data_IF_459872108072
#
_entry.id   IF_459872108072
#
_cell.length_a   1.000
_cell.length_b   1.000
_cell.length_c   1.000
_cell.angle_alpha   90.00
_cell.angle_beta   90.00
_cell.angle_gamma   90.00
#
_symmetry.space_group_name_H-M   'P 1'
#
loop_
_entity.id
_entity.type
_entity.pdbx_description
1 polymer ?
#
# COMPACT_ATOMS: atom_id res chain seq x y z
N UNK A 1 -4.31 20.19 22.47
CA UNK A 1 -3.61 19.00 22.46
C UNK A 1 -4.66 17.96 21.37
N UNK A 2 -5.65 17.74 22.12
CA UNK A 2 -7.00 17.20 21.39
C UNK A 2 -6.78 17.56 19.87
N UNK A 3 -6.97 18.68 19.32
CA UNK A 3 -7.55 18.99 17.71
C UNK A 3 -5.82 18.32 16.86
N UNK A 4 -4.91 18.97 17.45
CA UNK A 4 -3.60 18.93 17.00
C UNK A 4 -3.26 17.02 17.15
N UNK A 5 -3.56 16.39 17.78
CA UNK A 5 -3.89 15.18 17.66
C UNK A 5 -4.91 14.22 16.47
N UNK A 6 -5.95 14.88 16.69
CA UNK A 6 -6.96 14.74 15.61
C UNK A 6 -6.52 15.04 13.91
N UNK A 7 -5.89 15.96 14.16
CA UNK A 7 -5.13 16.35 12.76
C UNK A 7 -3.88 15.55 12.41
N UNK A 8 -4.10 14.50 13.51
CA UNK A 8 -2.47 13.23 12.60
C UNK A 8 -1.52 13.66 12.56
N UNK A 9 -0.95 14.85 13.90
CA UNK A 9 0.35 14.96 14.49
C UNK A 9 0.67 14.39 15.44
N UNK A 10 1.23 12.86 15.43
CA UNK A 10 1.65 12.25 16.28
C UNK A 10 3.10 11.58 16.13
N UNK A 11 3.57 10.99 17.01
CA UNK A 11 5.41 10.58 16.91
C UNK A 11 5.73 9.46 16.31
N UNK A 12 4.76 8.83 15.27
CA UNK A 12 5.56 7.84 14.01
C UNK A 12 6.19 8.35 13.03
N UNK A 13 6.98 7.47 12.94
CA UNK A 13 8.20 7.76 11.92
C UNK A 13 7.44 8.25 10.39
N UNK A 14 6.54 7.38 10.03
CA UNK A 14 5.70 7.41 8.60
C UNK A 14 4.86 8.59 8.82
N UNK A 15 4.63 9.20 10.09
CA UNK A 15 3.06 10.04 9.60
C UNK A 15 3.39 11.33 10.69
N UNK A 16 2.72 12.39 11.13
CA UNK A 16 2.92 13.52 12.27
C UNK A 16 3.85 14.70 10.89
N UNK A 17 4.78 14.84 12.01
CA UNK A 17 6.19 15.96 11.79
C UNK A 17 7.06 15.40 10.44
N UNK A 18 7.47 14.80 11.06
CA UNK A 18 8.27 13.92 10.06
C UNK A 18 7.77 13.20 8.54
N UNK A 19 6.44 13.45 8.61
CA UNK A 19 5.75 12.99 7.13
C UNK A 19 5.47 14.12 6.16
N UNK A 20 5.33 15.40 7.29
CA UNK A 20 5.10 17.19 6.46
C UNK A 20 6.83 17.59 6.34
N UNK A 21 7.81 17.31 6.54
CA UNK A 21 8.99 17.50 6.67
C UNK A 21 9.20 17.09 4.97
N UNK A 22 9.13 15.48 5.08
CA UNK A 22 9.34 14.72 3.77
C UNK A 22 8.15 15.45 3.00
N UNK A 23 7.29 15.77 2.76
CA UNK A 23 5.94 16.04 1.91
C UNK A 23 6.50 17.49 1.46
N UNK A 24 6.72 18.23 2.72
CA UNK A 24 7.34 19.89 2.04
C UNK A 24 8.57 19.90 0.97
N UNK A 25 9.79 18.81 1.60
CA UNK A 25 10.57 19.05 0.71
C UNK A 25 10.41 17.88 -0.23
N UNK A 26 9.83 16.93 -1.02
CA UNK A 26 9.50 16.46 -1.90
C UNK A 26 8.42 17.99 -2.73
N UNK A 27 7.87 18.32 -2.49
CA UNK A 27 6.72 19.64 -3.12
C UNK A 27 7.82 20.77 -3.51
N UNK A 28 9.25 21.15 -3.40
CA UNK A 28 10.01 22.23 -3.42
C UNK A 28 10.97 21.04 -4.41
N UNK A 29 10.71 20.05 -4.70
CA UNK A 29 11.67 19.05 -5.79
C UNK A 29 10.73 18.64 -7.12
N UNK A 30 9.77 19.16 -6.82
CA UNK A 30 8.80 19.00 -8.23
C UNK A 30 8.32 19.97 -8.26
N UNK A 31 8.53 21.32 -7.90
CA UNK A 31 7.49 22.73 -7.96
C UNK A 31 7.84 23.30 -9.20
N UNK A 32 8.53 22.86 -10.30
CA UNK A 32 8.79 23.11 -11.97
C UNK A 32 7.66 22.31 -12.12
N UNK A 33 7.48 21.02 -11.80
CA UNK A 33 7.11 20.10 -12.81
C UNK A 33 5.38 20.69 -12.64
N UNK A 34 5.09 20.69 -11.22
CA UNK A 34 3.50 21.29 -11.05
C UNK A 34 3.12 22.69 -11.95
N UNK A 35 2.33 22.90 -12.92
CA UNK A 35 2.02 23.82 -13.15
C UNK A 35 0.95 24.81 -12.76
N UNK A 36 0.08 25.11 -12.37
CA UNK A 36 -0.76 25.29 -11.91
C UNK A 36 -0.73 25.50 -10.42
N UNK A 37 -0.45 25.83 -9.15
CA UNK A 37 -1.03 24.94 -8.17
C UNK A 37 -2.17 24.89 -8.06
N UNK A 38 -2.33 23.37 -7.20
CA UNK A 38 -3.16 22.73 -6.97
C UNK A 38 -3.56 21.62 -8.24
N UNK A 39 -2.94 21.80 -9.49
CA UNK A 39 -3.39 20.51 -10.11
C UNK A 39 -2.47 19.40 -10.29
N UNK A 40 -3.16 18.13 -10.12
CA UNK A 40 -2.45 17.07 -10.03
C UNK A 40 -1.34 16.69 -11.59
N UNK A 41 -0.42 16.15 -11.41
CA UNK A 41 0.25 16.26 -12.60
C UNK A 41 0.17 14.89 -13.28
N UNK A 42 -0.21 14.72 -14.91
CA UNK A 42 -0.52 14.05 -15.20
C UNK A 42 0.94 13.49 -16.02
N UNK A 43 0.74 11.97 -15.84
CA UNK A 43 2.30 11.19 -15.93
C UNK A 43 2.18 10.30 -17.36
N UNK A 44 2.82 10.34 -18.38
CA UNK A 44 2.30 9.96 -19.45
C UNK A 44 3.89 9.53 -19.92
N UNK A 45 4.20 8.83 -21.29
CA UNK A 45 5.10 8.11 -21.72
C UNK A 45 5.90 9.56 -22.17
N UNK A 46 5.90 10.56 -22.53
CA UNK A 46 5.92 11.55 -23.06
C UNK A 46 6.77 12.94 -21.53
N UNK A 47 6.54 12.30 -20.69
CA UNK A 47 6.60 13.05 -19.44
C UNK A 47 8.17 13.32 -19.21
N UNK A 48 9.17 14.29 -19.27
CA UNK A 48 9.91 14.86 -19.17
C UNK A 48 10.39 15.14 -18.00
N UNK A 49 9.75 14.81 -16.70
CA UNK A 49 10.29 15.47 -15.58
C UNK A 49 10.84 14.32 -14.65
N UNK A 50 11.15 14.35 -13.53
CA UNK A 50 11.84 13.62 -12.57
C UNK A 50 11.26 12.13 -12.40
N UNK A 51 12.14 11.02 -12.01
CA UNK A 51 11.67 9.71 -11.71
C UNK A 51 10.68 9.98 -10.85
N UNK A 52 9.34 9.15 -10.95
CA UNK A 52 8.16 9.04 -9.88
C UNK A 52 8.66 8.15 -9.02
N UNK A 53 8.14 8.24 -7.47
CA UNK A 53 8.13 6.94 -6.22
C UNK A 53 7.07 7.61 -5.63
N UNK A 54 6.95 5.94 -5.15
CA UNK A 54 5.64 5.78 -4.24
C UNK A 54 6.03 6.29 -3.02
N UNK A 55 4.79 6.43 -2.23
CA UNK A 55 5.13 7.19 -0.98
C UNK A 55 5.68 5.96 -0.01
N UNK A 56 6.33 5.95 1.05
CA UNK A 56 7.27 5.30 1.41
C UNK A 56 6.72 4.57 3.00
N UNK A 57 5.08 4.96 3.14
CA UNK A 57 4.69 3.85 3.68
C UNK A 57 4.00 2.96 3.87
N UNK A 58 3.42 3.07 1.82
CA UNK A 58 3.25 1.36 1.97
C UNK A 58 4.07 0.27 2.72
N UNK A 59 5.37 0.61 2.65
CA UNK A 59 5.76 -0.89 3.59
C UNK A 59 5.58 -0.92 4.97
N UNK A 60 5.21 0.13 5.40
CA UNK A 60 4.55 -0.11 7.32
C UNK A 60 3.25 -0.29 7.20
N UNK A 61 2.53 -0.25 6.38
CA UNK A 61 1.38 -0.23 6.45
C UNK A 61 0.77 -1.70 6.38
N UNK A 62 -0.32 -2.39 7.24
CA UNK A 62 -0.80 -3.98 6.89
C UNK A 62 -2.63 -3.76 7.38
N UNK A 63 -2.91 -5.18 7.56
CA UNK A 63 -4.23 -5.02 7.38
C UNK A 63 -4.16 -6.36 8.59
N UNK A 64 -5.60 -5.84 8.95
CA UNK A 64 -5.83 -7.14 10.23
C UNK A 64 -5.65 -8.69 9.98
N UNK A 65 -5.24 -9.45 9.99
CA UNK A 65 -5.27 -11.03 9.84
C UNK A 65 -6.82 -10.98 9.67
N UNK A 66 -6.59 -12.64 9.19
CA UNK A 66 -8.16 -13.37 8.36
C UNK A 66 -8.73 -14.05 9.75
N UNK A 67 -7.96 -14.05 10.72
CA UNK A 67 -8.37 -14.40 12.11
C UNK A 67 -9.49 -13.76 13.10
N UNK A 68 -9.37 -12.23 12.59
CA UNK A 68 -9.88 -11.27 12.91
C UNK A 68 -11.09 -10.67 12.62
N UNK A 69 -10.69 -11.09 10.89
CA UNK A 69 -11.99 -10.86 9.73
C UNK A 69 -12.61 -12.17 9.27
N UNK A 70 -13.93 -11.81 9.51
CA UNK A 70 -14.87 -12.87 9.31
C UNK A 70 -16.15 -13.11 8.74
N UNK A 71 -16.76 -14.25 8.00
CA UNK A 71 -17.65 -14.13 7.24
C UNK A 71 -18.87 -13.22 8.50
N UNK A 72 -18.86 -12.56 9.10
CA UNK A 72 -19.74 -11.79 10.37
C UNK A 72 -19.01 -10.49 10.73
N UNK A 73 -17.81 -10.34 10.18
CA UNK A 73 -17.14 -9.01 10.78
C UNK A 73 -16.51 -8.43 9.38
N UNK A 74 -16.96 -7.20 9.68
CA UNK A 74 -16.24 -6.53 8.03
C UNK A 74 -15.63 -5.02 8.82
N UNK A 75 -14.45 -4.55 8.79
CA UNK A 75 -13.88 -3.70 9.08
C UNK A 75 -13.86 -2.41 7.79
N UNK A 76 -14.47 -1.20 7.38
CA UNK A 76 -13.98 -0.27 6.93
C UNK A 76 -12.31 -0.27 6.84
N UNK A 77 -11.61 -0.09 5.87
CA UNK A 77 -10.52 0.60 5.61
C UNK A 77 -10.02 1.31 6.65
N UNK A 78 -10.77 2.27 7.04
CA UNK A 78 -9.68 3.16 8.05
C UNK A 78 -9.55 2.13 9.63
N UNK A 79 -10.49 0.94 9.50
CA UNK A 79 -9.96 0.35 10.64
C UNK A 79 -9.61 -1.08 10.25
N UNK A 80 -9.28 -1.48 9.27
CA UNK A 80 -8.65 -2.83 8.95
C UNK A 80 -7.38 -2.12 8.22
N UNK A 81 -6.72 -1.47 8.08
CA UNK A 81 -5.38 -0.89 7.42
C UNK A 81 -4.74 -0.27 9.28
N UNK A 82 -4.08 -0.59 9.50
CA UNK A 82 -2.54 0.19 10.34
C UNK A 82 -1.46 0.10 10.35
N UNK A 83 -0.73 0.93 10.58
CA UNK A 83 0.76 1.34 10.69
C UNK A 83 1.62 0.56 11.51
N UNK A 84 2.66 0.00 11.41
CA UNK A 84 3.85 -0.66 11.97
C UNK A 84 4.51 0.18 12.45
N UNK A 85 4.24 0.12 14.36
CA UNK A 85 5.45 1.19 14.71
C UNK A 85 6.46 0.71 14.86
N UNK A 86 6.85 -0.58 14.68
CA UNK A 86 8.54 -1.07 14.06
C UNK A 86 8.46 -1.91 13.21
N UNK A 87 9.78 -2.17 12.74
CA UNK A 87 9.85 -2.81 11.12
C UNK A 87 10.74 -4.49 11.55
N UNK A 88 10.58 -4.40 12.77
CA UNK A 88 11.27 -5.82 13.43
C UNK A 88 10.13 -6.55 14.05
N UNK A 89 9.23 -6.32 14.73
CA UNK A 89 7.94 -7.19 15.25
C UNK A 89 7.16 -7.91 13.80
N UNK A 90 6.97 -8.77 14.28
CA UNK A 90 6.32 -9.94 13.07
C UNK A 90 4.31 -9.78 13.49
N UNK A 91 4.11 -8.95 14.76
CA UNK A 91 3.00 -8.78 15.10
C UNK A 91 3.30 -8.60 16.78
N UNK A 92 2.89 -7.50 17.61
CA UNK A 92 2.43 -7.43 18.73
C UNK A 92 0.81 -6.50 18.34
N UNK A 93 -0.30 -7.07 18.53
CA UNK A 93 -1.35 -7.21 18.29
C UNK A 93 -1.55 -5.78 19.30
N UNK A 94 -0.77 -5.73 20.61
CA UNK A 94 -1.10 -4.57 21.62
C UNK A 94 -1.52 -3.19 21.34
N UNK A 95 -0.33 -2.47 20.18
CA UNK A 95 0.13 -1.09 19.70
C UNK A 95 0.04 -1.00 18.09
N UNK A 96 -1.37 -1.56 17.88
CA UNK A 96 -1.74 -1.09 16.09
C UNK A 96 -2.01 0.14 16.22
N UNK A 97 -1.45 1.20 15.61
CA UNK A 97 -1.93 2.18 15.01
C UNK A 97 -2.72 2.47 13.98
N UNK A 98 -3.85 2.59 13.96
CA UNK A 98 -5.25 2.14 13.02
C UNK A 98 -4.74 3.86 11.72
N UNK A 99 -5.57 3.24 10.66
CA UNK A 99 -5.26 4.39 9.11
C UNK A 99 -6.59 5.60 9.94
N UNK A 100 -7.38 5.90 10.54
CA UNK A 100 -8.49 6.45 11.24
C UNK A 100 -7.32 7.44 12.19
N UNK A 101 -6.48 6.85 13.12
CA UNK A 101 -6.03 7.77 13.91
C UNK A 101 -4.57 8.35 12.64
N UNK A 102 -4.35 8.18 11.64
CA UNK A 102 -3.24 8.80 10.76
C UNK A 102 -4.19 9.94 9.73
N UNK A 103 -4.80 10.48 9.95
CA UNK A 103 -5.60 11.72 8.81
C UNK A 103 -4.78 12.22 7.78
N UNK A 104 -3.07 12.27 8.18
CA UNK A 104 -1.86 12.86 7.43
C UNK A 104 -1.66 11.84 6.68
N UNK A 105 -1.46 10.67 7.17
CA UNK A 105 -0.55 9.66 6.10
C UNK A 105 -2.07 9.54 5.37
N UNK A 106 -3.24 9.43 5.72
CA UNK A 106 -4.47 8.81 4.91
C UNK A 106 -4.37 9.63 3.75
N UNK A 107 -4.48 11.26 3.93
CA UNK A 107 -4.40 12.05 3.04
C UNK A 107 -3.44 12.44 2.04
N UNK A 108 -1.78 12.21 2.70
CA UNK A 108 -0.70 12.32 1.69
C UNK A 108 -1.09 11.64 0.40
N UNK A 109 -0.22 12.38 -0.65
CA UNK A 109 0.19 11.61 -1.96
C UNK A 109 0.88 10.26 -1.85
N UNK A 110 0.03 9.29 -2.81
CA UNK A 110 0.59 8.15 -3.13
C UNK A 110 1.99 7.53 -3.99
N UNK A 111 2.03 9.32 -4.63
CA UNK A 111 3.05 9.40 -4.88
C UNK A 111 4.54 10.66 -4.84
N UNK A 112 5.67 10.54 -4.94
CA UNK A 112 5.99 11.92 -4.66
C UNK A 112 5.78 12.96 -5.60
N UNK A 113 5.54 12.72 -6.79
CA UNK A 113 4.75 13.54 -7.53
C UNK A 113 3.61 13.68 -7.51
N UNK A 114 2.28 14.63 -7.06
CA UNK A 114 1.07 14.40 -6.87
C UNK A 114 0.62 14.01 -8.25
N UNK A 115 0.29 12.96 -8.38
CA UNK A 115 -0.14 12.13 -10.01
C UNK A 115 -1.66 12.17 -9.67
N UNK A 116 -2.70 12.11 -11.07
CA UNK A 116 -3.90 11.85 -10.95
C UNK A 116 -4.59 10.90 -11.19
N UNK A 117 -3.07 10.19 -12.13
CA UNK A 117 -3.50 8.37 -12.57
C UNK A 117 -1.98 7.88 -12.13
N UNK A 118 -2.30 6.28 -11.56
CA UNK A 118 -1.01 5.37 -11.59
C UNK A 118 -1.24 4.32 -11.72
N UNK A 119 -0.74 3.14 -12.46
CA UNK A 119 -0.88 1.66 -12.88
C UNK A 119 -0.25 0.87 -11.47
N UNK A 120 -1.12 -0.04 -11.12
CA UNK A 120 -0.54 -1.16 -10.10
C UNK A 120 -0.32 -2.37 -10.81
N UNK A 121 0.88 -2.71 -10.91
CA UNK A 121 1.42 -4.10 -11.01
C UNK A 121 0.99 -5.32 -10.26
N UNK A 122 0.30 -6.23 -10.31
CA UNK A 122 -0.04 -6.99 -9.70
C UNK A 122 1.39 -7.70 -8.27
N UNK A 123 0.69 -7.87 -7.45
CA UNK A 123 1.84 -8.85 -6.32
C UNK A 123 1.80 -9.94 -6.44
N UNK A 124 2.64 -10.34 -6.83
CA UNK A 124 3.34 -12.15 -7.57
C UNK A 124 1.61 -12.51 -8.48
N UNK A 125 1.44 -11.68 -9.79
CA UNK A 125 0.83 -12.56 -10.62
C UNK A 125 -0.22 -12.76 -10.11
N UNK A 126 -1.33 -12.35 -9.22
CA UNK A 126 -2.66 -12.26 -8.49
C UNK A 126 -3.78 -12.57 -9.62
N UNK A 127 -3.59 -12.89 -10.61
CA UNK A 127 -4.08 -14.46 -11.07
C UNK A 127 -5.92 -14.78 -12.00
N UNK A 128 -5.38 -13.63 -12.68
CA UNK A 128 -6.45 -14.39 -13.80
C UNK A 128 -7.68 -13.08 -13.64
N UNK A 129 -7.93 -12.49 -12.65
CA UNK A 129 -8.46 -11.37 -12.78
C UNK A 129 -8.54 -9.79 -13.59
N UNK A 130 -7.21 -9.66 -13.68
CA UNK A 130 -6.59 -8.62 -14.76
C UNK A 130 -6.83 -7.52 -13.99
N UNK A 131 -6.25 -7.09 -13.08
CA UNK A 131 -5.66 -6.27 -11.98
C UNK A 131 -4.50 -5.57 -12.10
N UNK A 132 -4.17 -5.29 -13.45
CA UNK A 132 -3.74 -4.29 -13.88
C UNK A 132 -4.75 -2.96 -14.19
N UNK A 133 -4.21 -2.32 -12.86
CA UNK A 133 -5.35 -1.28 -12.27
C UNK A 133 -5.15 -0.34 -12.52
N UNK A 134 -5.23 0.57 -13.31
CA UNK A 134 -5.41 1.87 -13.24
C UNK A 134 -6.40 2.47 -12.05
N UNK A 135 -5.70 3.07 -11.48
CA UNK A 135 -6.33 4.35 -10.30
C UNK A 135 -6.18 5.47 -11.40
N UNK A 136 -7.59 6.16 -11.64
CA UNK A 136 -7.29 7.55 -11.79
C UNK A 136 -8.22 8.55 -11.29
N UNK A 137 -8.37 9.59 -10.83
CA UNK A 137 -9.23 10.58 -10.35
C UNK A 137 -8.72 11.95 -10.90
N UNK A 138 -9.87 12.69 -10.37
CA UNK A 138 -9.65 14.41 -10.83
C UNK A 138 -8.89 15.38 -9.85
N UNK A 139 -8.20 14.35 -8.91
CA UNK A 139 -7.49 15.21 -8.12
C UNK A 139 -6.19 14.26 -7.51
N UNK A 140 -5.51 14.61 -6.87
CA UNK A 140 -3.65 14.21 -6.60
C UNK A 140 -4.06 12.73 -5.85
N UNK A 141 -3.72 11.29 -6.46
CA UNK A 141 -4.10 10.02 -5.56
C UNK A 141 -3.47 9.86 -4.25
N UNK A 142 -4.28 9.64 -3.47
CA UNK A 142 -3.60 9.35 -1.64
C UNK A 142 -3.10 8.07 -1.45
N UNK A 143 -2.68 8.19 -0.57
CA UNK A 143 -2.45 6.59 -0.05
C UNK A 143 -3.81 5.86 0.53
N UNK A 144 -4.85 6.60 0.74
CA UNK A 144 -6.09 5.99 1.46
C UNK A 144 -6.50 5.74 -0.01
N UNK A 145 -6.68 6.15 -1.08
CA UNK A 145 -6.90 5.72 -2.57
C UNK A 145 -6.40 4.45 -2.99
N UNK A 146 -5.27 4.34 -2.64
CA UNK A 146 -4.05 3.14 -3.12
C UNK A 146 -4.79 2.13 -2.19
N UNK A 147 -4.80 2.39 -0.81
CA UNK A 147 -5.37 1.36 -0.20
C UNK A 147 -6.74 0.49 -0.16
N UNK A 148 -7.57 1.59 -0.65
CA UNK A 148 -8.60 1.16 -0.49
C UNK A 148 -9.08 0.24 -1.99
N UNK A 149 -8.16 0.62 -2.73
CA UNK A 149 -8.19 -0.92 -4.03
C UNK A 149 -7.46 -2.20 -3.64
N UNK A 150 -6.42 -1.88 -2.60
CA UNK A 150 -6.03 -3.32 -2.27
C UNK A 150 -7.17 -4.44 -1.01
N UNK A 151 -8.03 -3.25 -0.82
CA UNK A 151 -8.95 -3.63 0.41
C UNK A 151 -10.28 -4.08 -0.18
N UNK A 152 -10.64 -3.88 -1.32
CA UNK A 152 -11.43 -4.18 -2.03
C UNK A 152 -11.29 -5.54 -2.87
N UNK A 153 -10.36 -6.14 -2.74
CA UNK A 153 -9.60 -7.25 -3.12
C UNK A 153 -9.04 -8.27 -1.93
N UNK A 154 -8.57 -7.88 -0.67
CA UNK A 154 -8.22 -8.69 0.17
C UNK A 154 -8.91 -9.95 0.41
N UNK A 155 -10.08 -10.19 0.77
CA UNK A 155 -10.89 -11.33 0.96
C UNK A 155 -11.20 -12.14 -0.51
N UNK A 156 -10.95 -11.56 -1.42
CA UNK A 156 -11.81 -12.82 -2.60
C UNK A 156 -10.28 -13.58 -2.88
N UNK A 157 -11.11 -14.93 -2.99
CA UNK A 157 -10.35 -16.49 -3.43
C UNK A 157 -9.33 -16.17 -4.37
N UNK A 158 -8.08 -16.77 -3.93
CA UNK A 158 -7.43 -17.15 -4.80
C UNK A 158 -7.28 -18.40 -5.58
N UNK A 159 -7.35 -18.74 -6.56
CA UNK A 159 -7.08 -20.23 -7.63
C UNK A 159 -6.41 -21.40 -6.44
N UNK A 160 -6.34 -22.48 -7.25
CA UNK A 160 -5.10 -23.37 -6.56
C UNK A 160 -3.59 -22.85 -7.01
N UNK A 161 -3.71 -23.02 -8.05
CA UNK A 161 -2.49 -22.31 -9.15
C UNK A 161 -1.62 -20.74 -8.59
N UNK A 162 -2.92 -20.00 -7.95
CA UNK A 162 -2.06 -18.97 -7.34
C UNK A 162 -1.74 -19.39 -6.03
N UNK A 163 -1.81 -19.77 -5.06
CA UNK A 163 -1.42 -20.08 -3.81
C UNK A 163 -0.43 -21.42 -4.40
N UNK A 164 -0.50 -21.83 -5.55
CA UNK A 164 1.09 -22.62 -5.86
C UNK A 164 2.52 -21.37 -6.38
N UNK A 165 1.49 -20.75 -7.48
CA UNK A 165 2.95 -19.96 -7.98
C UNK A 165 3.67 -19.20 -6.72
N UNK A 166 2.48 -18.31 -5.67
CA UNK A 166 2.95 -17.99 -4.59
C UNK A 166 4.05 -18.66 -3.51
N UNK A 167 3.56 -20.03 -3.33
CA UNK A 167 4.49 -20.69 -2.37
C UNK A 167 5.87 -20.74 -2.65
N UNK A 168 5.89 -21.00 -3.96
CA UNK A 168 7.34 -21.04 -4.79
C UNK A 168 7.86 -20.11 -5.16
N UNK A 169 7.14 -18.90 -4.68
CA UNK A 169 8.36 -17.43 -4.88
C UNK A 169 8.16 -17.26 -3.40
N UNK A 170 7.67 -17.14 -2.58
CA UNK A 170 7.53 -17.05 -1.26
C UNK A 170 8.23 -18.09 0.04
N UNK A 171 9.12 -19.28 -0.86
CA UNK A 171 9.09 -20.08 0.14
C UNK A 171 10.15 -19.72 1.33
N UNK A 172 10.89 -19.13 1.06
CA UNK A 172 11.30 -18.41 2.70
C UNK A 172 10.46 -17.90 3.73
N UNK A 173 10.02 -17.38 3.30
CA UNK A 173 8.43 -16.75 3.95
C UNK A 173 7.53 -18.02 4.65
N UNK A 174 7.38 -19.02 3.71
CA UNK A 174 6.34 -19.88 4.69
C UNK A 174 7.33 -21.00 5.20
N UNK A 175 8.63 -21.07 4.91
CA UNK A 175 9.31 -21.95 6.23
C UNK A 175 9.69 -21.26 7.58
N UNK A 176 9.77 -19.87 7.81
CA UNK A 176 10.02 -18.98 8.62
C UNK A 176 8.77 -19.26 9.30
N UNK A 177 7.62 -19.33 8.72
CA UNK A 177 6.74 -19.59 9.53
C UNK A 177 6.46 -21.17 9.93
N UNK A 178 7.15 -21.87 10.10
CA UNK A 178 7.53 -23.26 9.86
C UNK A 178 6.11 -24.35 9.26
N UNK A 179 5.30 -23.75 8.18
CA UNK A 179 4.07 -24.65 7.81
C UNK A 179 4.81 -25.00 6.79
N UNK A 180 4.20 -26.54 6.63
CA UNK A 180 4.48 -27.38 5.23
C UNK A 180 4.29 -26.86 4.14
N UNK A 181 3.91 -27.36 2.77
CA UNK A 181 3.17 -26.72 1.75
C UNK A 181 1.81 -26.93 1.56
N UNK A 182 2.00 -27.89 1.75
CA UNK A 182 0.11 -28.69 2.45
C UNK A 182 -0.62 -27.69 3.25
N UNK A 183 0.19 -26.94 4.37
CA UNK A 183 -0.54 -25.90 5.10
C UNK A 183 -0.35 -24.93 4.44
N UNK A 184 0.31 -24.10 4.00
CA UNK A 184 0.32 -23.12 3.26
C UNK A 184 -0.97 -23.13 2.04
N UNK A 185 -1.09 -24.18 1.43
CA UNK A 185 -2.20 -24.37 0.23
C UNK A 185 -3.36 -24.08 1.25
N UNK A 186 -3.15 -24.79 2.53
CA UNK A 186 -4.96 -24.89 3.46
C UNK A 186 -5.26 -23.21 3.83
N UNK A 187 -4.40 -22.77 3.71
CA UNK A 187 -4.20 -21.27 4.87
C UNK A 187 -4.06 -20.07 4.01
N UNK A 188 -3.50 -20.20 2.69
CA UNK A 188 -3.14 -18.95 1.24
C UNK A 188 -4.79 -19.06 1.04
N UNK A 189 -5.77 -18.09 1.29
CA UNK A 189 -6.98 -18.61 0.74
C UNK A 189 -7.02 -16.69 -0.24
N UNK A 190 -6.60 -15.83 0.46
CA UNK A 190 -7.06 -14.70 -0.57
C UNK A 190 -5.87 -13.68 -0.33
N UNK A 191 -5.82 -12.58 -0.40
CA UNK A 191 -4.70 -11.70 -0.21
C UNK A 191 -4.65 -11.14 0.99
N UNK A 192 -5.30 -11.20 1.89
CA UNK A 192 -5.53 -11.37 3.70
C UNK A 192 -4.34 -12.09 3.75
N UNK A 193 -4.28 -13.24 3.76
CA UNK A 193 -3.33 -13.88 4.72
C UNK A 193 -1.98 -14.10 3.82
N UNK A 194 -2.21 -13.78 2.16
CA UNK A 194 -0.69 -14.13 1.55
C UNK A 194 -0.37 -12.93 2.19
N UNK A 195 -0.68 -11.37 2.63
CA UNK A 195 -0.14 -9.74 2.93
C UNK A 195 0.29 -10.43 4.50
N UNK A 196 -0.45 -11.24 5.27
CA UNK A 196 -0.04 -11.66 6.70
C UNK A 196 1.42 -12.84 6.63
N UNK A 197 1.78 -13.32 5.55
CA UNK A 197 2.82 -13.97 5.60
C UNK A 197 3.90 -13.19 4.91
N UNK A 198 4.00 -12.86 3.95
CA UNK A 198 4.85 -12.18 3.24
C UNK A 198 4.04 -10.30 3.56
N UNK A 199 4.58 -9.62 4.08
CA UNK A 199 3.60 -8.24 3.79
C UNK A 199 4.31 -7.47 2.66
N UNK A 200 3.76 -6.05 2.56
CA UNK A 200 4.45 -5.38 1.47
C UNK A 200 5.77 -4.23 2.38
N UNK A 201 6.39 -4.56 1.31
CA UNK A 201 7.91 -3.77 1.91
C UNK A 201 7.90 -2.15 1.22
N UNK A 202 7.05 -2.25 0.18
CA UNK A 202 6.49 -1.12 -0.38
C UNK A 202 6.55 -1.04 -1.85
N UNK A 203 6.06 -0.21 -3.09
CA UNK A 203 5.86 0.02 -4.15
C UNK A 203 7.56 0.60 -4.65
N UNK A 204 7.74 -0.24 -6.07
CA UNK A 204 8.82 -0.23 -7.01
C UNK A 204 8.28 0.57 -8.37
N UNK A 205 9.15 1.66 -8.81
CA UNK A 205 8.85 2.35 -10.09
C UNK A 205 9.31 1.09 -10.75
N UNK A 206 8.46 1.42 -11.97
CA UNK A 206 8.44 0.31 -13.24
C UNK A 206 8.96 1.28 -14.39
N UNK A 207 7.58 1.87 -15.25
CA UNK A 207 7.81 2.75 -15.99
C UNK A 207 6.73 3.46 -16.04
N UNK A 208 7.06 4.62 -16.84
CA UNK A 208 6.17 5.41 -17.16
C UNK A 208 4.91 4.68 -18.04
N UNK A 209 3.57 4.68 -17.84
CA UNK A 209 2.43 4.49 -19.36
C UNK A 209 1.92 5.10 -20.00
N UNK A 210 1.04 4.96 -20.92
CA UNK A 210 0.22 6.17 -21.32
C UNK A 210 -1.04 6.24 -20.12
N UNK A 211 -0.96 5.21 -19.40
CA UNK A 211 -1.98 5.51 -18.00
C UNK A 211 -1.50 5.97 -16.88
N UNK A 212 -0.11 6.45 -16.96
CA UNK A 212 0.25 7.03 -15.84
C UNK A 212 1.71 6.06 -15.29
N UNK A 213 2.51 6.22 -14.42
CA UNK A 213 3.43 5.65 -13.52
C UNK A 213 3.03 4.29 -13.22
N UNK A 214 3.76 3.25 -13.44
CA UNK A 214 3.40 1.84 -13.23
C UNK A 214 4.28 1.88 -12.46
N UNK A 215 3.72 0.88 -11.11
CA UNK A 215 4.54 0.50 -9.69
C UNK A 215 4.15 -0.70 -9.60
N UNK A 216 5.33 -1.98 -9.31
CA UNK A 216 4.86 -3.05 -8.98
C UNK A 216 5.24 -2.99 -7.05
N UNK A 217 4.27 -4.27 -6.58
CA UNK A 217 4.37 -4.79 -5.24
C UNK A 217 5.78 -5.29 -4.77
N UNK A 218 6.34 -4.49 -3.91
CA UNK A 218 7.47 -5.24 -3.42
C UNK A 218 7.39 -6.20 -2.21
N UNK A 219 7.67 -7.48 -1.68
CA UNK A 219 7.49 -8.40 -1.08
C UNK A 219 8.84 -8.95 -0.44
N UNK A 220 9.42 -9.17 0.44
CA UNK A 220 10.10 -9.91 1.27
C UNK A 220 10.53 -11.56 0.76
#
# INVERSE_FOLDING_TARGET
MECIQKDGFCKHSQCGEALLSYNGESMREVGKDIGELYEPVRITEDYEGGSVFAHRAFGGIRFRPGDEVGAFRHYELSDDAYLRTDKTSLDVEAERTYIKDHPLLARSFATFVPTSSIFLIDILGFLGFGLAHKLETWRPITVYDVLGMIHDVLDKDITVRNAADYVNLHQSCIEKLGWSVGTAFCKLRNLREILTVCPLEGLEYEEDTNSGPAFSFQQQ
#
